data_IF_868578584591
#
_entry.id   IF_868578584591
#
_cell.length_a   1.000
_cell.length_b   1.000
_cell.length_c   1.000
_cell.angle_alpha   90.00
_cell.angle_beta   90.00
_cell.angle_gamma   90.00
#
_symmetry.space_group_name_H-M   'P 1'
#
loop_
_entity.id
_entity.type
_entity.pdbx_description
1 polymer ?
#
# COMPACT_ATOMS: atom_id res chain seq x y z
N UNK A 1 -13.89 6.65 15.79
CA UNK A 1 -13.84 6.15 14.58
C UNK A 1 -14.88 7.05 13.86
N UNK A 2 -14.75 7.67 13.24
CA UNK A 2 -15.58 8.79 12.48
C UNK A 2 -16.82 9.14 12.09
N UNK A 3 -16.53 7.68 11.14
CA UNK A 3 -18.27 7.03 10.29
C UNK A 3 -17.87 5.72 10.28
N UNK A 4 -18.96 4.74 10.78
CA UNK A 4 -18.97 3.51 10.32
C UNK A 4 -19.59 2.71 8.76
N UNK A 5 -20.20 3.53 8.14
CA UNK A 5 -20.73 3.27 6.88
C UNK A 5 -20.79 4.53 6.23
N UNK A 6 -19.35 4.79 5.70
CA UNK A 6 -19.40 5.97 4.54
C UNK A 6 -19.70 5.15 3.44
N UNK A 7 -20.39 6.00 2.23
CA UNK A 7 -20.54 5.27 0.69
C UNK A 7 -19.12 6.08 0.22
N UNK A 8 -18.90 4.82 -0.94
CA UNK A 8 -17.54 5.14 -1.26
C UNK A 8 -17.16 6.00 -2.13
N UNK A 9 -18.64 6.88 -3.02
CA UNK A 9 -19.15 7.91 -3.47
C UNK A 9 -18.61 8.98 -2.84
N UNK A 10 -18.96 9.19 -1.32
CA UNK A 10 -18.54 10.32 -0.90
C UNK A 10 -17.44 10.33 -0.23
N UNK A 11 -16.11 9.52 -0.31
CA UNK A 11 -15.20 9.54 0.30
C UNK A 11 -14.30 10.72 0.49
N UNK A 12 -14.48 11.42 -1.23
CA UNK A 12 -13.50 12.38 -1.50
C UNK A 12 -14.27 13.95 -0.13
N UNK A 13 -15.24 13.62 -0.89
CA UNK A 13 -16.27 14.62 0.44
C UNK A 13 -16.00 14.73 1.84
N UNK A 14 -16.01 13.76 2.32
CA UNK A 14 -16.12 13.32 4.04
C UNK A 14 -14.14 13.64 3.86
N UNK A 15 -13.03 13.06 3.23
CA UNK A 15 -11.58 13.94 3.92
C UNK A 15 -11.60 15.49 3.09
N UNK A 16 -12.42 15.93 2.83
CA UNK A 16 -12.44 17.41 2.72
C UNK A 16 -13.15 17.88 4.05
N UNK A 17 -13.74 17.39 4.18
CA UNK A 17 -14.67 18.07 5.67
C UNK A 17 -13.58 18.03 6.84
N UNK A 18 -13.46 16.93 6.73
CA UNK A 18 -12.24 16.62 7.90
C UNK A 18 -10.38 17.74 7.68
N UNK A 19 -10.56 17.36 6.43
CA UNK A 19 -9.64 18.49 6.18
C UNK A 19 -9.63 20.08 6.50
N UNK A 20 -10.70 20.53 6.13
CA UNK A 20 -11.51 21.85 6.45
C UNK A 20 -11.42 21.93 8.17
N UNK A 21 -12.13 21.19 8.98
CA UNK A 21 -12.12 20.91 10.12
C UNK A 21 -11.02 21.20 10.81
N UNK A 22 -9.76 20.35 9.99
CA UNK A 22 -8.28 20.16 10.52
C UNK A 22 -7.58 21.76 10.68
N UNK A 23 -7.81 22.61 9.47
CA UNK A 23 -7.40 23.62 8.63
C UNK A 23 -7.75 24.71 9.37
N UNK A 24 -9.58 24.69 10.07
CA UNK A 24 -10.04 25.67 11.32
C UNK A 24 -9.37 25.87 12.13
N UNK A 25 -9.28 24.55 13.16
CA UNK A 25 -9.04 23.88 14.40
C UNK A 25 -7.64 24.05 15.33
N UNK A 26 -6.92 23.12 14.01
CA UNK A 26 -5.52 22.78 13.93
C UNK A 26 -4.22 24.09 14.38
N UNK A 27 -3.38 23.89 15.27
CA UNK A 27 -2.82 24.66 15.58
C UNK A 27 -1.54 24.78 14.96
N UNK A 28 -0.84 26.14 14.68
CA UNK A 28 -0.12 26.43 13.88
C UNK A 28 1.18 26.85 14.47
N UNK A 29 0.57 27.56 15.88
CA UNK A 29 2.34 28.20 16.61
C UNK A 29 2.87 27.31 17.29
N UNK A 30 2.80 25.98 17.24
CA UNK A 30 3.34 24.87 17.74
C UNK A 30 3.69 23.57 16.91
N UNK A 31 4.69 23.60 16.41
CA UNK A 31 4.86 22.02 15.31
C UNK A 31 4.86 20.89 15.98
N UNK A 32 5.38 21.01 17.06
CA UNK A 32 4.96 19.79 18.45
C UNK A 32 3.29 19.64 18.32
N UNK A 33 2.67 20.47 18.02
CA UNK A 33 1.44 20.48 18.91
C UNK A 33 0.38 20.73 17.55
N UNK A 34 0.90 20.36 16.38
CA UNK A 34 -0.06 20.89 15.05
C UNK A 34 -0.61 19.83 14.25
N UNK A 35 -0.19 18.45 15.18
CA UNK A 35 -0.66 17.31 14.14
C UNK A 35 -2.41 17.49 14.49
N UNK A 36 -3.13 16.96 13.39
CA UNK A 36 -4.63 16.11 13.76
C UNK A 36 -4.85 14.94 14.89
N UNK A 37 -3.78 14.24 15.39
CA UNK A 37 -3.96 13.42 16.34
C UNK A 37 -4.00 14.82 18.03
N UNK A 38 -3.13 15.67 18.18
CA UNK A 38 -3.38 16.37 18.84
C UNK A 38 -4.78 17.11 19.00
N UNK A 39 -5.03 17.53 18.12
CA UNK A 39 -6.42 18.66 17.61
C UNK A 39 -7.88 17.91 17.94
N UNK A 40 -7.91 16.06 17.61
CA UNK A 40 -8.87 15.04 18.02
C UNK A 40 -8.62 14.62 19.62
N UNK A 41 -7.51 14.87 20.02
CA UNK A 41 -7.23 14.61 21.58
C UNK A 41 -7.54 15.41 22.23
N UNK A 42 -7.75 16.81 22.06
CA UNK A 42 -7.95 18.15 23.00
C UNK A 42 -9.68 18.39 22.32
N UNK A 43 -9.91 18.05 21.20
CA UNK A 43 -11.54 18.02 21.21
C UNK A 43 -12.32 17.25 21.71
N UNK A 44 -11.74 15.93 21.47
CA UNK A 44 -12.74 14.70 21.98
C UNK A 44 -13.26 14.10 20.69
N UNK A 45 -13.41 12.80 20.07
CA UNK A 45 -13.15 12.07 19.05
C UNK A 45 -14.73 12.54 18.66
N UNK A 46 -15.79 12.30 19.73
CA UNK A 46 -17.48 12.90 19.45
C UNK A 46 -17.23 14.19 18.73
N UNK A 47 -16.91 15.34 19.74
CA UNK A 47 -16.80 16.64 18.99
C UNK A 47 -16.28 17.26 17.79
N UNK A 48 -14.88 16.23 17.84
CA UNK A 48 -14.42 16.60 16.26
C UNK A 48 -15.26 16.18 15.11
N UNK A 49 -15.73 14.51 15.46
CA UNK A 49 -17.33 14.11 14.17
C UNK A 49 -18.73 15.40 14.33
N UNK A 50 -18.63 15.73 15.20
CA UNK A 50 -19.96 16.64 15.10
C UNK A 50 -19.48 17.52 14.47
N UNK A 51 -17.94 18.42 14.06
CA UNK A 51 -17.58 19.41 13.62
C UNK A 51 -17.86 18.87 11.90
N UNK A 52 -16.88 17.70 11.57
CA UNK A 52 -16.78 17.06 10.28
C UNK A 52 -18.09 16.53 9.80
N UNK A 53 -19.12 16.30 10.64
CA UNK A 53 -20.42 16.15 10.02
C UNK A 53 -21.32 17.51 10.19
N UNK A 54 -20.55 19.11 10.71
CA UNK A 54 -21.41 19.96 10.41
C UNK A 54 -20.72 20.77 9.11
N UNK A 55 -19.70 20.25 8.64
CA UNK A 55 -18.80 21.14 7.54
C UNK A 55 -19.27 19.91 6.18
N UNK A 56 -19.77 18.40 6.33
CA UNK A 56 -20.13 17.87 4.86
C UNK A 56 -21.27 18.32 4.85
N UNK A 57 -22.38 19.05 5.51
CA UNK A 57 -23.35 19.71 5.35
C UNK A 57 -22.99 21.04 4.26
N UNK A 58 -22.26 21.75 4.52
CA UNK A 58 -21.35 22.95 3.49
C UNK A 58 -20.98 22.64 2.05
N UNK A 59 -20.37 21.08 1.94
CA UNK A 59 -19.94 20.64 0.65
C UNK A 59 -21.28 20.47 0.13
N UNK A 60 -21.11 21.26 -1.22
CA UNK A 60 -21.72 20.71 -2.36
C UNK A 60 -21.96 19.29 -2.84
N UNK A 61 -23.25 18.17 -2.65
CA UNK A 61 -22.95 17.14 -2.60
C UNK A 61 -22.49 16.46 -4.21
N UNK A 62 -22.18 16.93 -4.94
CA UNK A 62 -21.88 16.89 -6.45
C UNK A 62 -20.50 17.02 -6.15
N UNK A 63 -19.55 17.96 -5.67
CA UNK A 63 -18.34 18.39 -5.88
C UNK A 63 -17.03 17.70 -6.08
N UNK A 64 -17.33 16.87 -5.33
CA UNK A 64 -16.13 15.50 -5.09
C UNK A 64 -17.15 14.15 -4.82
N UNK A 65 -18.44 14.22 -5.60
CA UNK A 65 -18.95 12.53 -5.59
C UNK A 65 -18.18 11.93 -6.74
N UNK A 66 -17.68 10.61 -5.86
CA UNK A 66 -16.88 9.61 -6.92
C UNK A 66 -18.04 9.14 -7.73
N UNK A 67 -17.01 8.73 -9.08
CA UNK A 67 -18.84 8.21 -10.60
C UNK A 67 -18.09 6.70 -10.64
N UNK A 68 -18.69 5.98 -10.78
CA UNK A 68 -18.37 4.75 -11.62
C UNK A 68 -17.33 4.78 -12.65
N UNK A 69 -17.52 6.21 -14.02
CA UNK A 69 -16.54 6.37 -14.44
C UNK A 69 -15.43 6.65 -14.16
N UNK A 70 -15.05 7.70 -13.08
CA UNK A 70 -13.77 7.70 -12.95
C UNK A 70 -13.18 6.65 -11.96
N UNK A 71 -13.69 6.02 -11.45
CA UNK A 71 -13.57 4.52 -10.36
C UNK A 71 -13.25 3.63 -11.42
N UNK A 72 -13.95 3.70 -12.64
CA UNK A 72 -13.83 2.73 -14.16
C UNK A 72 -12.13 2.75 -14.63
N UNK A 73 -12.01 4.91 -14.73
CA UNK A 73 -10.75 4.79 -15.53
C UNK A 73 -9.45 4.57 -14.65
N UNK A 74 -9.92 4.64 -13.24
CA UNK A 74 -8.51 4.64 -12.64
C UNK A 74 -8.15 2.86 -12.61
N UNK A 75 -8.82 1.93 -12.31
CA UNK A 75 -9.32 0.95 -11.80
C UNK A 75 -8.40 -0.12 -13.35
N UNK A 76 -9.10 0.64 -14.56
CA UNK A 76 -7.99 0.05 -16.19
C UNK A 76 -6.79 0.43 -16.12
N UNK A 77 -6.10 1.23 -14.82
CA UNK A 77 -5.12 1.60 -14.94
C UNK A 77 -4.10 -0.07 -14.05
N UNK A 78 -4.83 -0.73 -13.16
CA UNK A 78 -4.26 -1.71 -12.96
C UNK A 78 -4.69 -2.81 -12.74
N UNK A 79 -4.73 -3.02 -14.02
CA UNK A 79 -5.51 -4.42 -14.53
C UNK A 79 -4.32 -5.13 -14.46
N UNK A 80 -4.94 -6.76 -13.52
CA UNK A 80 -3.62 -7.62 -13.99
C UNK A 80 -3.65 -8.59 -14.83
N UNK A 81 -2.13 -8.75 -14.97
CA UNK A 81 -1.26 -9.23 -15.78
C UNK A 81 -1.95 -10.72 -16.21
N UNK A 82 -1.64 -10.74 -17.62
CA UNK A 82 -2.24 -12.42 -18.28
C UNK A 82 -1.21 -13.22 -18.07
N UNK A 83 -1.47 -13.94 -16.48
CA UNK A 83 -0.77 -14.96 -15.97
C UNK A 83 -0.90 -16.11 -16.81
N UNK A 84 0.38 -17.17 -17.10
CA UNK A 84 -0.30 -18.13 -18.16
C UNK A 84 -0.48 -19.72 -16.85
N UNK A 85 -1.27 -20.58 -17.64
CA UNK A 85 -1.55 -21.50 -16.48
C UNK A 85 -0.26 -22.52 -16.26
N UNK A 86 0.52 -22.54 -15.36
CA UNK A 86 1.33 -22.95 -14.67
C UNK A 86 0.90 -24.27 -14.12
N UNK A 87 1.70 -25.72 -14.53
CA UNK A 87 1.42 -26.68 -13.58
C UNK A 87 1.54 -26.87 -12.06
N UNK A 88 1.33 -27.46 -11.11
CA UNK A 88 1.42 -27.94 -9.93
C UNK A 88 2.81 -28.50 -9.26
N UNK A 89 3.08 -29.41 -10.21
CA UNK A 89 4.61 -30.10 -9.91
C UNK A 89 6.06 -29.56 -11.09
N UNK A 90 6.70 -29.54 -10.07
CA UNK A 90 8.11 -29.12 -10.72
C UNK A 90 8.64 -29.64 -9.70
N UNK A 91 9.36 -31.03 -10.84
CA UNK A 91 10.32 -31.83 -9.89
C UNK A 91 11.96 -31.39 -9.75
N UNK A 92 12.44 -30.25 -10.60
CA UNK A 92 13.68 -29.53 -10.39
C UNK A 92 13.57 -28.68 -9.35
N UNK A 93 12.31 -27.64 -9.54
CA UNK A 93 12.48 -27.10 -7.93
C UNK A 93 12.03 -27.97 -6.52
N UNK A 94 11.47 -28.68 -6.35
CA UNK A 94 11.65 -29.87 -5.42
C UNK A 94 12.88 -30.65 -4.98
N UNK A 95 13.55 -30.98 -5.98
CA UNK A 95 15.05 -31.68 -5.84
C UNK A 95 15.65 -30.15 -5.38
N UNK A 96 15.96 -28.95 -5.71
CA UNK A 96 16.51 -27.72 -5.62
C UNK A 96 16.39 -27.89 -3.56
N UNK A 97 15.34 -27.64 -3.60
CA UNK A 97 14.69 -27.30 -2.30
C UNK A 97 15.27 -28.52 -1.00
N UNK A 98 15.29 -29.94 -1.83
CA UNK A 98 15.98 -30.97 -0.86
C UNK A 98 17.08 -31.13 -0.77
N UNK A 99 18.18 -30.38 -1.93
CA UNK A 99 19.24 -30.58 -2.02
C UNK A 99 20.31 -29.44 -1.60
N UNK A 100 19.53 -28.64 -1.18
CA UNK A 100 20.35 -27.03 -1.27
C UNK A 100 20.24 -26.55 0.23
N UNK A 101 20.28 -26.70 1.21
CA UNK A 101 19.80 -26.30 1.90
C UNK A 101 19.95 -24.41 2.59
N UNK A 102 20.63 -23.91 2.01
CA UNK A 102 20.80 -22.12 1.82
C UNK A 102 19.97 -21.94 1.02
N UNK A 103 19.54 -22.37 -0.24
CA UNK A 103 17.77 -22.15 -0.97
C UNK A 103 17.05 -22.58 -0.45
N UNK A 104 16.88 -23.59 0.41
CA UNK A 104 15.51 -24.24 0.77
C UNK A 104 15.37 -22.93 2.21
N UNK A 105 16.43 -22.70 3.15
CA UNK A 105 16.33 -21.34 3.96
C UNK A 105 15.87 -20.00 3.46
N UNK A 106 16.03 -19.44 1.83
CA UNK A 106 16.54 -18.40 1.96
C UNK A 106 14.62 -18.79 1.15
N UNK A 107 14.32 -19.64 1.02
CA UNK A 107 12.49 -20.06 0.01
C UNK A 107 12.15 -19.96 1.11
N UNK A 108 11.93 -20.55 2.27
CA UNK A 108 11.21 -20.19 3.62
C UNK A 108 10.77 -18.66 4.06
N UNK A 109 12.20 -18.01 3.99
CA UNK A 109 12.14 -16.64 4.55
C UNK A 109 11.75 -15.54 3.52
N UNK A 110 11.92 -15.98 1.72
CA UNK A 110 11.59 -14.75 1.17
C UNK A 110 10.22 -15.33 0.09
N UNK A 111 9.79 -16.05 -0.18
CA UNK A 111 8.73 -16.63 -0.73
C UNK A 111 7.69 -16.39 -0.28
N UNK A 112 6.89 -16.02 -0.73
CA UNK A 112 4.96 -16.30 -0.50
C UNK A 112 4.34 -16.98 -1.51
N UNK A 113 3.10 -17.64 -1.11
CA UNK A 113 1.89 -18.07 -1.86
C UNK A 113 1.69 -16.47 -2.61
N UNK A 114 1.31 -17.07 -4.28
CA UNK A 114 0.54 -15.75 -4.97
C UNK A 114 -0.82 -16.16 -5.28
N UNK A 115 -1.95 -15.50 -4.72
CA UNK A 115 -3.13 -15.17 -5.28
C UNK A 115 -3.76 -16.23 -6.84
N UNK A 116 -2.77 -16.40 -7.01
CA UNK A 116 -2.58 -17.33 -8.77
C UNK A 116 -2.09 -18.30 -8.45
N UNK A 117 -2.79 -19.09 -8.96
CA UNK A 117 -2.15 -20.65 -8.76
C UNK A 117 -1.05 -20.72 -9.45
N UNK A 118 -0.04 -21.68 -9.12
CA UNK A 118 1.61 -21.75 -10.11
C UNK A 118 2.59 -20.37 -9.66
N UNK A 119 1.98 -19.04 -9.30
CA UNK A 119 2.85 -18.12 -9.22
C UNK A 119 3.27 -18.22 -7.30
N UNK A 120 4.44 -17.30 -7.65
CA UNK A 120 4.56 -16.56 -6.18
C UNK A 120 5.20 -15.38 -6.24
N UNK A 121 5.54 -14.91 -4.90
CA UNK A 121 5.93 -13.86 -4.86
C UNK A 121 6.92 -13.75 -3.96
N UNK A 122 8.07 -12.63 -4.31
CA UNK A 122 9.68 -12.78 -3.76
C UNK A 122 9.65 -11.31 -2.84
N UNK A 123 9.67 -11.65 -1.26
CA UNK A 123 9.82 -10.34 -0.64
C UNK A 123 11.95 -10.02 -0.49
N UNK A 124 11.88 -9.08 -1.19
CA UNK A 124 13.64 -8.77 -0.95
C UNK A 124 13.74 -7.94 -0.06
N UNK A 125 14.52 -8.34 0.84
CA UNK A 125 15.08 -7.29 2.19
C UNK A 125 16.25 -6.71 2.02
N UNK A 126 15.86 -5.52 2.28
CA UNK A 126 16.74 -4.25 2.43
C UNK A 126 17.15 -3.90 3.51
N UNK A 127 17.55 -4.70 4.19
CA UNK A 127 17.87 -4.92 5.65
C UNK A 127 18.62 -5.65 5.88
N UNK A 128 20.05 -5.80 5.75
CA UNK A 128 21.04 -6.43 6.05
C UNK A 128 21.99 -5.54 7.07
N UNK A 129 23.17 -6.53 7.32
CA UNK A 129 23.46 -6.22 8.75
C UNK A 129 24.96 -4.70 8.63
N UNK A 130 24.31 -4.17 9.27
CA UNK A 130 25.38 -2.34 8.95
C UNK A 130 24.63 -1.75 7.69
N UNK A 131 23.43 -2.15 6.63
CA UNK A 131 22.75 -1.31 5.88
C UNK A 131 22.02 -0.14 6.48
N UNK A 132 21.63 0.75 5.99
CA UNK A 132 20.34 1.86 6.33
C UNK A 132 19.25 1.02 5.74
N UNK A 133 18.42 0.86 6.36
CA UNK A 133 16.67 0.36 6.00
C UNK A 133 16.56 0.93 4.41
N UNK A 134 15.54 0.76 3.72
CA UNK A 134 15.31 1.34 2.56
C UNK A 134 16.69 1.67 1.06
N UNK A 135 18.04 1.89 2.19
CA UNK A 135 19.35 2.18 1.21
C UNK A 135 19.63 0.74 0.39
N UNK A 136 18.97 0.81 -1.12
CA UNK A 136 20.24 0.05 -2.11
C UNK A 136 20.52 0.95 -3.11
N UNK A 137 21.26 0.77 -3.62
CA UNK A 137 22.72 1.13 -4.54
C UNK A 137 21.67 1.03 -5.86
N UNK A 138 22.67 2.12 -7.09
CA UNK A 138 21.96 1.92 -8.14
C UNK A 138 22.16 0.58 -9.08
N UNK A 139 23.22 0.60 -8.67
CA UNK A 139 23.64 -1.21 -9.48
C UNK A 139 22.84 -2.52 -8.43
N UNK A 140 22.40 -2.21 -7.11
CA UNK A 140 21.24 -3.33 -6.43
C UNK A 140 19.74 -3.18 -7.65
N UNK A 141 19.27 -1.72 -7.39
CA UNK A 141 18.21 -1.54 -8.47
C UNK A 141 18.10 -1.81 -9.85
N UNK A 142 18.80 -1.88 -10.23
CA UNK A 142 19.51 -2.54 -12.22
C UNK A 142 19.03 -3.51 -11.63
N UNK A 143 19.59 -4.62 -10.96
CA UNK A 143 19.40 -6.06 -10.87
C UNK A 143 18.21 -6.24 -10.50
N UNK A 144 17.49 -5.52 -9.69
CA UNK A 144 15.95 -5.80 -9.18
C UNK A 144 15.45 -5.76 -10.14
N UNK A 145 15.33 -4.79 -11.14
CA UNK A 145 15.12 -4.49 -11.90
C UNK A 145 14.61 -5.25 -13.23
N UNK A 146 15.86 -5.22 -13.55
CA UNK A 146 16.26 -6.72 -14.69
C UNK A 146 15.77 -8.01 -13.91
N UNK A 147 15.29 -8.30 -12.77
CA UNK A 147 14.61 -9.26 -12.37
C UNK A 147 12.98 -9.25 -12.34
N UNK A 148 12.89 -8.25 -12.01
CA UNK A 148 11.20 -7.84 -12.43
C UNK A 148 10.38 -7.97 -13.74
N UNK A 149 11.78 -7.44 -14.96
CA UNK A 149 11.50 -7.21 -16.14
C UNK A 149 10.85 -8.84 -16.42
N UNK A 150 12.25 -9.78 -15.95
CA UNK A 150 12.02 -11.27 -16.48
C UNK A 150 10.91 -12.31 -15.87
N UNK A 151 10.56 -11.99 -14.91
CA UNK A 151 9.98 -13.01 -13.42
C UNK A 151 8.39 -12.33 -13.08
N UNK A 152 8.88 -10.81 -13.32
CA UNK A 152 7.66 -10.04 -12.33
C UNK A 152 7.19 -8.90 -13.05
N UNK A 153 6.84 -9.12 -14.92
CA UNK A 153 6.18 -8.60 -15.62
C UNK A 153 6.35 -7.07 -15.56
N UNK A 154 7.82 -6.87 -15.15
CA UNK A 154 8.37 -5.29 -14.83
C UNK A 154 7.78 -5.03 -13.44
N UNK A 155 7.43 -5.29 -13.07
CA UNK A 155 6.37 -4.47 -11.63
C UNK A 155 7.34 -5.12 -10.42
N UNK A 156 7.33 -3.92 -9.47
CA UNK A 156 7.67 -3.84 -8.15
C UNK A 156 7.32 -2.87 -7.28
N UNK A 157 7.22 -3.40 -5.96
CA UNK A 157 6.11 -2.94 -4.92
C UNK A 157 7.29 -2.77 -3.62
N UNK A 158 6.94 -1.73 -2.85
CA UNK A 158 7.32 -1.26 -2.05
C UNK A 158 6.54 -1.54 -0.86
N UNK A 159 6.82 -2.14 0.42
CA UNK A 159 6.15 -2.22 1.82
C UNK A 159 6.70 -0.82 2.57
N UNK A 160 5.41 -0.68 3.64
CA UNK A 160 5.75 0.34 4.36
C UNK A 160 6.64 -0.30 5.52
N UNK A 161 7.55 -1.68 5.32
CA UNK A 161 8.55 -1.68 6.40
C UNK A 161 9.88 -1.75 5.62
N UNK A 162 9.71 -0.79 4.50
CA UNK A 162 10.96 -0.84 3.56
C UNK A 162 11.84 -1.88 2.97
N UNK A 163 10.75 -3.13 2.09
CA UNK A 163 11.41 -3.95 1.66
C UNK A 163 10.71 -3.91 0.08
N UNK A 164 11.17 -4.47 -0.77
CA UNK A 164 10.42 -4.38 -2.35
C UNK A 164 9.71 -5.93 -1.99
N UNK A 165 8.61 -6.11 -3.02
CA UNK A 165 8.29 -7.41 -3.03
C UNK A 165 8.07 -7.63 -5.03
N UNK A 166 8.65 -8.52 -5.29
CA UNK A 166 8.50 -9.19 -6.39
C UNK A 166 7.30 -9.89 -6.82
N UNK A 167 6.17 -9.50 -7.81
CA UNK A 167 4.69 -9.82 -7.46
C UNK A 167 4.95 -11.15 -8.11
#
# INVERSE_FOLDING_TARGET
>A
MLKDKLPWVDLLSYLEAILRVFNRYGRRDNKYKARIKILVSMLGIEAFQQEVEQEIQQIPKELNRLTDSELSRIASQFLPVVYETLGETDLEFSTHIQNNTDFSDWYDLNVRLHKVSGYRSVVISTKFPNNIPDDVTSEQMRAIADLADRFCFGEIRVTHEQNLVLP
#
